data_IF_995777575018
#
_entry.id   IF_995777575018
#
_cell.length_a   1.000
_cell.length_b   1.000
_cell.length_c   1.000
_cell.angle_alpha   90.00
_cell.angle_beta   90.00
_cell.angle_gamma   90.00
#
_symmetry.space_group_name_H-M   'P 1'
#
loop_
_entity.id
_entity.type
_entity.pdbx_description
1 polymer ?
#
# COMPACT_ATOMS: atom_id res chain seq x y z
N UNK A 1 4.49 12.21 -5.31
CA UNK A 1 3.91 10.82 -4.41
C UNK A 1 4.99 9.81 -5.05
N UNK A 2 5.37 9.18 -3.91
CA UNK A 2 6.19 7.56 -4.07
C UNK A 2 5.05 6.82 -4.55
N UNK A 3 5.48 5.69 -5.17
CA UNK A 3 4.68 4.43 -5.72
C UNK A 3 4.37 3.62 -4.48
N UNK A 4 5.15 3.28 -3.32
CA UNK A 4 4.79 2.71 -2.69
C UNK A 4 3.50 3.61 -1.66
N UNK A 5 3.06 4.64 -1.38
CA UNK A 5 2.37 5.23 -1.17
C UNK A 5 1.17 5.26 -1.66
N UNK A 6 1.15 5.14 -2.99
CA UNK A 6 -0.14 5.21 -3.51
C UNK A 6 -0.61 3.46 -3.81
N UNK A 7 0.21 3.07 -3.87
CA UNK A 7 -0.34 1.33 -3.74
C UNK A 7 -0.94 1.05 -2.48
N UNK A 8 -0.37 1.69 -1.12
CA UNK A 8 -1.04 1.53 -0.19
C UNK A 8 -2.04 2.14 0.40
N UNK A 9 -2.24 3.32 -0.31
CA UNK A 9 -3.34 3.96 -0.31
C UNK A 9 -4.46 3.41 -0.81
N UNK A 10 -4.60 2.47 -1.85
CA UNK A 10 -4.97 2.04 -2.91
C UNK A 10 -5.92 0.99 -2.04
N UNK A 11 -4.58 0.23 -1.07
CA UNK A 11 -5.19 -0.93 -0.48
C UNK A 11 -5.99 -0.85 0.44
N UNK A 12 -5.87 0.32 1.12
CA UNK A 12 -6.87 0.93 2.29
C UNK A 12 -8.43 1.16 1.49
N UNK A 13 -8.34 2.27 0.85
CA UNK A 13 -9.23 2.12 0.11
C UNK A 13 -10.13 1.21 -0.36
N UNK A 14 -9.38 0.07 -0.85
CA UNK A 14 -10.33 -1.12 -1.35
C UNK A 14 -10.92 -1.87 0.00
N UNK A 15 -10.35 -1.78 0.54
CA UNK A 15 -10.39 -2.47 2.04
C UNK A 15 -11.55 -1.69 2.64
N UNK A 16 -12.16 -0.17 2.59
CA UNK A 16 -12.67 0.30 3.05
C UNK A 16 -13.97 0.26 2.23
N UNK A 17 -14.02 -0.20 0.93
CA UNK A 17 -15.09 0.11 -0.17
C UNK A 17 -15.58 -1.63 -0.05
N UNK A 18 -14.85 -2.30 0.87
CA UNK A 18 -15.49 -4.08 0.83
C UNK A 18 -15.99 -4.14 2.13
N UNK A 19 -15.33 -3.54 3.61
CA UNK A 19 -15.95 -2.93 4.39
C UNK A 19 -17.07 -2.33 4.93
N UNK A 20 -17.23 -1.17 4.40
CA UNK A 20 -18.81 -0.99 3.81
C UNK A 20 -19.75 -1.65 2.74
N UNK A 21 -19.15 -2.31 2.20
CA UNK A 21 -20.13 -3.50 1.56
C UNK A 21 -20.22 -3.99 2.20
N UNK A 22 -19.75 -4.61 3.56
CA UNK A 22 -20.34 -6.10 4.55
C UNK A 22 -20.98 -5.24 5.31
N UNK A 23 -21.47 -3.97 5.68
CA UNK A 23 -22.29 -3.56 6.21
C UNK A 23 -23.52 -3.53 5.18
N UNK A 24 -23.67 -3.44 4.25
CA UNK A 24 -24.89 -3.67 3.36
C UNK A 24 -24.99 -2.43 2.49
N UNK A 25 -24.08 -1.93 2.70
CA UNK A 25 -24.00 0.01 1.92
C UNK A 25 -22.34 0.47 2.02
N UNK A 26 -22.03 0.18 0.73
CA UNK A 26 -21.24 0.80 0.31
C UNK A 26 -21.42 2.41 0.17
N UNK A 27 -20.61 3.54 1.04
CA UNK A 27 -20.89 5.01 0.72
C UNK A 27 -20.57 5.19 -0.82
N UNK A 28 -21.19 6.11 -1.41
CA UNK A 28 -21.00 6.93 -2.67
C UNK A 28 -19.06 6.91 -2.94
N UNK A 29 -19.29 7.60 -1.48
CA UNK A 29 -17.78 8.42 -0.98
C UNK A 29 -16.52 7.44 -0.83
N UNK A 30 -16.77 6.05 -0.63
CA UNK A 30 -15.32 5.17 -0.80
C UNK A 30 -15.65 4.64 -2.05
N UNK A 31 -16.25 3.98 -2.88
CA UNK A 31 -16.48 3.84 -4.37
C UNK A 31 -15.62 4.99 -4.93
N UNK A 32 -15.77 6.51 -4.70
CA UNK A 32 -15.64 7.14 -5.37
C UNK A 32 -14.10 7.60 -4.88
N UNK A 33 -13.44 7.51 -3.46
CA UNK A 33 -11.73 7.18 -3.44
C UNK A 33 -11.19 6.35 -3.74
N UNK A 34 -12.15 5.04 -3.84
CA UNK A 34 -11.33 3.72 -4.89
C UNK A 34 -10.94 4.08 -6.16
N UNK A 35 -12.00 4.66 -7.17
CA UNK A 35 -12.00 4.78 -8.64
C UNK A 35 -11.21 5.92 -8.65
N UNK A 36 -10.98 6.98 -8.06
CA UNK A 36 -9.33 7.74 -7.96
C UNK A 36 -8.32 7.11 -7.90
N UNK A 37 -7.94 6.32 -6.31
CA UNK A 37 -6.96 5.75 -6.38
C UNK A 37 -6.06 4.53 -7.16
N UNK A 38 -7.62 3.96 -7.80
CA UNK A 38 -7.23 3.10 -9.04
C UNK A 38 -6.43 4.11 -10.19
N UNK A 39 -7.32 5.10 -10.40
CA UNK A 39 -6.22 5.86 -11.83
C UNK A 39 -5.70 6.40 -11.51
N UNK A 40 -5.07 6.68 -10.01
CA UNK A 40 -3.24 7.32 -9.68
C UNK A 40 -2.74 6.68 -9.66
N UNK A 41 -3.00 5.01 -9.54
CA UNK A 41 -1.85 4.05 -9.48
C UNK A 41 -1.77 3.68 -11.32
N UNK A 42 -2.59 3.55 -12.09
CA UNK A 42 -2.69 3.33 -12.93
C UNK A 42 -1.70 4.28 -13.93
N UNK A 43 -1.76 5.43 -13.68
CA UNK A 43 -0.79 6.86 -13.93
C UNK A 43 0.39 6.61 -13.70
N UNK A 44 0.53 5.90 -12.47
CA UNK A 44 1.91 5.91 -11.89
C UNK A 44 2.54 4.85 -12.60
N UNK A 45 2.22 3.44 -12.71
CA UNK A 45 2.23 2.47 -13.29
C UNK A 45 2.74 2.60 -15.13
N UNK A 46 1.91 3.81 -15.88
CA UNK A 46 2.36 4.26 -17.31
C UNK A 46 3.71 4.55 -17.50
N UNK A 47 4.01 5.63 -16.19
CA UNK A 47 4.97 6.25 -16.02
C UNK A 47 6.33 5.47 -15.93
N UNK A 48 6.57 4.78 -14.52
CA UNK A 48 7.29 4.32 -13.95
C UNK A 48 7.21 2.79 -14.08
N UNK A 49 6.45 2.04 -14.94
CA UNK A 49 6.30 0.97 -14.65
C UNK A 49 5.55 0.42 -13.72
N UNK A 50 5.13 -0.79 -13.63
CA UNK A 50 4.11 -1.92 -12.37
C UNK A 50 5.42 -1.81 -11.37
N UNK A 51 4.45 -1.85 -10.41
CA UNK A 51 5.13 -0.99 -8.90
C UNK A 51 5.46 -2.70 -8.54
N UNK A 52 6.41 -2.85 -8.03
CA UNK A 52 7.08 -4.12 -7.27
C UNK A 52 7.89 -3.76 -5.84
N UNK A 53 7.33 -4.28 -4.88
CA UNK A 53 7.93 -4.42 -3.84
C UNK A 53 8.93 -4.91 -3.61
N UNK A 54 9.67 -6.07 -4.27
CA UNK A 54 10.46 -6.51 -4.09
C UNK A 54 11.82 -5.49 -4.71
N UNK A 55 11.71 -4.56 -5.64
CA UNK A 55 12.56 -3.63 -5.95
C UNK A 55 12.52 -1.70 -5.60
N UNK A 56 11.32 -1.92 -4.52
CA UNK A 56 11.44 -0.57 -3.89
C UNK A 56 12.43 -0.29 -3.22
N UNK A 57 13.22 0.58 -3.13
CA UNK A 57 14.13 0.90 -2.23
C UNK A 57 13.93 1.02 -0.64
N UNK A 58 12.37 1.99 -0.38
CA UNK A 58 11.74 2.04 0.59
C UNK A 58 11.58 0.86 1.45
N UNK A 59 11.10 0.04 0.72
CA UNK A 59 10.59 -0.68 1.33
C UNK A 59 11.38 -2.01 1.71
N UNK A 60 12.60 -2.02 0.90
CA UNK A 60 13.81 -2.48 1.35
C UNK A 60 14.48 -2.21 2.29
N UNK A 61 15.26 -0.78 2.68
CA UNK A 61 15.58 -0.19 3.64
C UNK A 61 14.67 -0.73 4.97
N UNK A 62 13.36 -0.70 5.16
CA UNK A 62 11.95 -1.21 6.00
C UNK A 62 12.52 -2.76 6.51
N UNK A 63 12.66 -3.18 5.74
CA UNK A 63 12.74 -4.81 5.70
C UNK A 63 14.62 -5.01 6.46
N UNK A 64 15.02 -4.20 6.00
CA UNK A 64 16.46 -4.15 6.65
C UNK A 64 16.54 -3.79 7.41
N UNK A 65 16.00 -3.11 8.26
CA UNK A 65 15.54 -2.02 9.58
C UNK A 65 14.97 -3.52 10.47
N UNK A 66 14.13 -3.62 9.95
CA UNK A 66 13.34 -5.03 11.10
C UNK A 66 14.20 -6.03 11.07
N UNK A 67 15.12 -6.62 10.13
CA UNK A 67 15.74 -7.68 10.42
C UNK A 67 16.66 -7.23 10.99
N UNK A 68 17.72 -6.66 10.86
CA UNK A 68 18.59 -5.60 11.78
C UNK A 68 18.36 -5.63 13.44
N UNK A 69 17.03 -5.28 13.76
CA UNK A 69 16.24 -5.37 14.99
C UNK A 69 15.73 -6.48 15.60
N UNK A 70 15.46 -7.89 14.89
CA UNK A 70 15.40 -8.42 15.60
C UNK A 70 16.40 -9.09 15.38
N UNK A 71 17.57 -9.15 15.06
CA UNK A 71 19.17 -9.61 15.56
C UNK A 71 19.39 -9.20 16.13
N UNK A 72 19.42 -7.80 17.03
CA UNK A 72 19.58 -7.44 18.12
C UNK A 72 19.14 -7.88 19.46
N UNK A 73 17.47 -8.09 18.85
CA UNK A 73 17.20 -8.42 20.48
C UNK A 73 16.99 -9.86 20.74
N UNK A 74 17.76 -10.92 19.80
CA UNK A 74 18.28 -12.11 20.13
C UNK A 74 19.47 -12.39 20.49
N UNK A 75 20.36 -11.19 20.61
CA UNK A 75 21.48 -11.54 21.02
C UNK A 75 21.74 -11.30 22.09
N UNK A 76 20.53 -11.11 23.09
CA UNK A 76 20.59 -10.74 24.65
C UNK A 76 19.37 -11.59 24.98
N UNK A 77 19.34 -12.97 24.74
CA UNK A 77 19.18 -14.23 25.42
C UNK A 77 19.98 -15.36 25.54
#
# INVERSE_FOLDING_TARGET
>A
MDHHRAKAALDEARKAAEEGSADGRTTPDARTELDEWERITDVLADHAGSYDPATDPFVQGQLTARSNRARASGRHG
#
